data_IF_641523309225
#
_entry.id   IF_641523309225
#
_cell.length_a   1.000
_cell.length_b   1.000
_cell.length_c   1.000
_cell.angle_alpha   90.00
_cell.angle_beta   90.00
_cell.angle_gamma   90.00
#
_symmetry.space_group_name_H-M   'P 1'
#
loop_
_entity.id
_entity.type
_entity.pdbx_description
1 polymer ?
#
# COMPACT_ATOMS: atom_id res chain seq x y z
N UNK A 1 7.48 85.29 2.29
CA UNK A 1 7.02 83.82 2.69
C UNK A 1 5.98 83.01 2.46
N UNK A 2 4.78 83.94 2.64
CA UNK A 2 3.45 82.78 2.33
C UNK A 2 2.87 82.45 1.61
N UNK A 3 3.35 83.16 -0.19
CA UNK A 3 3.36 82.46 -1.13
C UNK A 3 3.98 81.01 -1.75
N UNK A 4 5.30 81.01 -1.40
CA UNK A 4 6.10 79.76 -1.66
C UNK A 4 5.38 78.27 -0.89
N UNK A 5 4.14 78.79 0.15
CA UNK A 5 3.71 77.81 1.19
C UNK A 5 2.60 77.27 0.21
N UNK A 6 1.74 77.84 -0.63
CA UNK A 6 0.72 77.35 -1.35
C UNK A 6 1.26 76.90 -2.26
N UNK A 7 2.02 76.88 -3.29
CA UNK A 7 3.02 76.28 -4.43
C UNK A 7 3.43 74.65 -4.03
N UNK A 8 3.91 74.97 -2.22
CA UNK A 8 4.48 73.54 -1.96
C UNK A 8 3.03 72.57 -1.87
N UNK A 9 2.15 72.97 -1.19
CA UNK A 9 0.59 72.40 -1.16
C UNK A 9 0.23 72.35 -2.31
N UNK A 10 0.44 72.92 -3.19
CA UNK A 10 -0.46 72.23 -4.35
C UNK A 10 0.91 71.17 -5.40
N UNK A 11 1.67 71.35 -5.60
CA UNK A 11 2.61 70.31 -5.80
C UNK A 11 2.84 68.94 -4.88
N UNK A 12 2.24 69.10 -3.64
CA UNK A 12 2.05 67.58 -2.83
C UNK A 12 0.55 66.73 -3.13
N UNK A 13 0.01 67.71 -3.70
CA UNK A 13 -1.50 67.09 -4.25
C UNK A 13 -1.11 66.15 -5.63
N UNK A 14 -0.44 67.19 -6.54
CA UNK A 14 -0.46 66.41 -7.74
C UNK A 14 0.78 65.20 -7.58
N UNK A 15 1.37 64.66 -6.64
CA UNK A 15 2.26 63.74 -6.26
C UNK A 15 1.47 62.18 -5.85
N UNK A 16 0.20 63.00 -5.40
CA UNK A 16 -0.63 61.50 -4.93
C UNK A 16 -1.10 60.56 -6.22
N UNK A 17 -0.19 60.05 -6.52
CA UNK A 17 -0.79 59.05 -7.83
C UNK A 17 -1.60 57.76 -7.06
N UNK A 18 -2.57 57.56 -7.56
CA UNK A 18 -3.63 56.58 -6.45
C UNK A 18 -2.66 55.43 -6.53
N UNK A 19 -2.66 54.42 -5.27
CA UNK A 19 -2.17 53.75 -4.84
C UNK A 19 -2.97 52.55 -5.71
N UNK A 20 -1.80 51.81 -6.44
CA UNK A 20 -3.19 50.47 -7.10
C UNK A 20 -3.03 49.66 -5.98
N UNK A 21 -4.47 48.83 -6.09
CA UNK A 21 -4.90 48.11 -5.43
C UNK A 21 -5.14 47.23 -6.01
N UNK A 22 -3.95 46.16 -5.70
CA UNK A 22 -4.72 44.63 -6.13
C UNK A 22 -5.80 44.01 -5.06
N UNK A 23 -6.64 43.58 -5.39
CA UNK A 23 -8.00 43.60 -4.75
C UNK A 23 -7.79 41.13 -4.88
N UNK A 24 -7.60 40.80 -3.71
CA UNK A 24 -7.41 39.27 -4.37
C UNK A 24 -8.67 38.84 -2.90
N UNK A 25 -9.90 38.84 -3.35
CA UNK A 25 -10.61 39.17 -2.11
C UNK A 25 -11.72 37.34 -2.34
N UNK A 26 -11.46 37.59 -0.93
CA UNK A 26 -11.91 36.00 -0.95
C UNK A 26 -13.90 36.20 -0.71
N UNK A 27 -14.73 35.92 -1.75
CA UNK A 27 -16.03 35.93 -1.65
C UNK A 27 -16.35 35.10 -0.94
N UNK A 28 -16.61 33.52 -1.31
CA UNK A 28 -16.58 32.22 -0.35
C UNK A 28 -15.53 31.74 -0.08
N UNK A 29 -15.30 31.15 1.04
CA UNK A 29 -14.01 30.18 1.82
C UNK A 29 -14.48 29.12 1.63
N UNK A 30 -13.62 27.93 1.69
CA UNK A 30 -13.94 26.56 1.76
C UNK A 30 -13.57 25.80 2.59
N UNK A 31 -14.32 25.97 3.60
CA UNK A 31 -13.93 25.19 5.23
C UNK A 31 -14.37 23.84 5.27
N UNK A 32 -13.92 22.82 5.26
CA UNK A 32 -14.37 21.15 5.38
C UNK A 32 -13.47 19.98 6.62
N UNK A 33 -14.03 18.96 6.87
CA UNK A 33 -13.60 17.96 7.40
C UNK A 33 -13.66 16.84 6.26
N UNK A 34 -13.02 15.43 6.07
CA UNK A 34 -12.47 14.70 5.00
C UNK A 34 -12.41 13.41 5.83
N UNK A 35 -12.76 12.27 5.94
CA UNK A 35 -12.55 11.29 6.17
C UNK A 35 -12.64 9.97 5.21
N UNK A 36 -11.47 8.77 5.53
CA UNK A 36 -11.11 7.69 5.20
C UNK A 36 -12.13 6.98 5.25
N UNK A 37 -12.72 6.64 6.44
CA UNK A 37 -13.43 5.82 7.83
C UNK A 37 -12.34 4.87 7.79
N UNK A 38 -12.41 3.42 7.45
CA UNK A 38 -11.97 2.15 7.60
C UNK A 38 -11.19 1.73 6.72
N UNK A 39 -10.11 2.18 6.77
CA UNK A 39 -8.81 1.92 5.78
C UNK A 39 -8.01 0.38 5.55
N UNK A 40 -8.51 -1.23 5.36
CA UNK A 40 -7.53 -1.95 5.13
C UNK A 40 -6.79 -1.98 4.15
N UNK A 41 -5.64 -2.29 4.74
CA UNK A 41 -4.38 -2.36 3.88
C UNK A 41 -3.45 -4.08 4.01
N UNK A 42 -2.96 -4.13 2.72
CA UNK A 42 -2.20 -5.59 2.63
C UNK A 42 -1.16 -5.31 3.55
N UNK A 43 -0.55 -6.22 4.11
CA UNK A 43 1.35 -5.99 4.83
C UNK A 43 1.69 -5.99 3.80
N UNK A 44 1.89 -6.59 2.45
CA UNK A 44 2.79 -6.87 1.59
C UNK A 44 2.97 -5.75 0.70
N UNK A 45 1.93 -4.81 0.28
CA UNK A 45 1.68 -3.16 -0.53
C UNK A 45 3.01 -3.00 -0.42
N UNK A 46 3.43 -2.31 -1.97
CA UNK A 46 4.79 -2.06 -1.66
C UNK A 46 4.56 -0.36 -1.29
N UNK A 47 5.62 0.16 -0.93
CA UNK A 47 6.36 1.30 -0.50
C UNK A 47 5.91 2.58 -2.11
N UNK A 48 4.97 3.32 -1.62
CA UNK A 48 4.79 4.38 -2.71
C UNK A 48 3.01 4.40 -2.98
N UNK A 49 2.53 2.83 -3.06
CA UNK A 49 1.19 2.86 -3.32
C UNK A 49 0.13 3.87 -2.96
N UNK A 50 -0.34 4.12 -3.40
CA UNK A 50 -1.82 4.71 -2.57
C UNK A 50 -2.56 3.56 -1.97
N UNK A 51 -3.11 3.46 -0.78
CA UNK A 51 -3.94 2.90 0.38
C UNK A 51 -5.56 2.97 0.08
N UNK A 52 -5.38 4.79 -0.02
CA UNK A 52 -6.71 5.40 -0.20
C UNK A 52 -7.05 6.75 -0.27
N UNK A 53 -7.99 7.31 -0.71
CA UNK A 53 -8.19 8.67 -1.20
C UNK A 53 -9.66 8.94 -1.04
N UNK A 54 -9.98 10.22 -0.55
CA UNK A 54 -11.26 11.38 -0.34
C UNK A 54 -10.75 12.59 -0.60
N UNK A 55 -11.80 12.98 -1.14
CA UNK A 55 -12.18 14.48 -1.84
C UNK A 55 -12.73 15.45 -1.09
N UNK A 56 -12.06 16.60 -0.75
CA UNK A 56 -12.38 17.73 -0.53
C UNK A 56 -13.44 18.40 -1.54
N UNK A 57 -14.45 18.39 -1.44
CA UNK A 57 -15.40 18.54 -3.08
C UNK A 57 -15.82 20.43 -2.66
N UNK A 58 -16.30 20.66 -3.85
CA UNK A 58 -16.62 21.76 -3.90
C UNK A 58 -15.51 22.91 -3.83
N UNK A 59 -15.82 24.16 -3.84
CA UNK A 59 -14.82 25.80 -4.33
C UNK A 59 -14.87 27.02 -3.52
N UNK A 60 -14.03 27.24 -2.89
CA UNK A 60 -13.63 28.76 -2.66
C UNK A 60 -14.14 29.26 -3.98
N UNK A 61 -14.30 30.64 -3.34
CA UNK A 61 -14.72 31.51 -4.52
C UNK A 61 -14.20 33.17 -4.18
N UNK A 62 -13.02 33.50 -5.45
CA UNK A 62 -12.10 34.62 -5.34
C UNK A 62 -12.44 35.04 -5.98
N UNK A 63 -12.42 36.76 -6.04
CA UNK A 63 -12.87 37.62 -6.52
C UNK A 63 -10.87 38.27 -7.02
N UNK A 64 -10.60 38.63 -8.20
CA UNK A 64 -9.24 38.88 -8.57
C UNK A 64 -9.44 40.81 -9.76
N UNK A 65 -9.44 41.30 -8.70
CA UNK A 65 -9.38 43.04 -9.43
C UNK A 65 -7.85 43.84 -9.12
N UNK A 66 -7.49 44.65 -10.34
CA UNK A 66 -6.64 45.23 -10.65
C UNK A 66 -6.45 45.79 -11.93
N UNK A 67 -6.40 47.58 -11.48
CA UNK A 67 -6.32 48.69 -12.04
C UNK A 67 -4.98 48.43 -13.30
N UNK A 68 -3.98 47.50 -13.04
CA UNK A 68 -2.58 47.93 -13.14
C UNK A 68 -1.64 46.83 -13.82
N UNK A 69 -2.98 45.57 -13.64
CA UNK A 69 -2.33 44.09 -14.30
C UNK A 69 -1.20 43.68 -13.30
N UNK A 70 -1.42 43.91 -11.90
CA UNK A 70 -0.59 42.80 -10.79
C UNK A 70 -1.33 41.46 -11.00
N UNK A 71 -0.51 40.52 -10.07
CA UNK A 71 -1.43 39.68 -9.79
C UNK A 71 -1.47 38.83 -8.34
N UNK A 72 -2.18 38.36 -8.07
CA UNK A 72 -3.04 37.72 -7.05
C UNK A 72 -2.08 36.07 -6.44
N UNK A 73 -0.43 36.78 -5.76
CA UNK A 73 0.20 35.39 -5.31
C UNK A 73 -0.39 34.54 -4.37
N UNK A 74 -0.56 33.54 -3.92
CA UNK A 74 -1.41 32.63 -3.46
C UNK A 74 -0.06 31.43 -2.83
N UNK A 75 -0.79 30.51 -1.83
CA UNK A 75 0.24 29.41 -1.11
C UNK A 75 -0.86 28.48 -0.53
N UNK A 76 -0.04 26.98 -0.70
CA UNK A 76 -0.52 25.66 -0.54
C UNK A 76 0.53 25.24 0.28
N UNK A 77 -0.13 25.19 1.72
CA UNK A 77 0.60 24.28 2.98
C UNK A 77 -0.02 22.88 2.87
N UNK A 78 0.85 22.10 3.64
CA UNK A 78 0.60 20.80 4.41
C UNK A 78 0.74 21.58 5.99
N UNK A 79 -0.12 21.13 6.79
CA UNK A 79 -0.13 21.30 8.29
C UNK A 79 -0.25 20.70 9.03
N UNK A 80 -0.14 19.08 8.49
CA UNK A 80 -0.67 17.67 9.45
C UNK A 80 0.57 17.69 10.61
N UNK A 81 0.55 17.35 11.51
CA UNK A 81 1.40 16.97 12.43
C UNK A 81 2.77 17.83 12.14
N UNK A 82 3.00 18.84 11.78
CA UNK A 82 4.30 19.88 11.75
C UNK A 82 4.78 19.53 10.05
N UNK A 83 4.11 18.65 9.29
CA UNK A 83 4.48 18.63 7.60
C UNK A 83 5.66 18.11 7.68
N UNK A 84 5.89 17.15 8.21
CA UNK A 84 7.10 16.74 8.39
C UNK A 84 7.26 15.39 6.91
N UNK A 85 7.93 15.56 5.97
CA UNK A 85 8.08 14.59 5.04
C UNK A 85 8.45 13.45 4.68
N UNK A 86 7.97 12.54 4.53
CA UNK A 86 8.18 11.31 4.52
C UNK A 86 9.38 10.71 3.80
N UNK A 87 10.15 9.70 3.81
CA UNK A 87 11.17 9.21 2.40
C UNK A 87 10.50 9.15 1.17
N UNK A 88 8.94 8.98 0.65
CA UNK A 88 8.72 9.45 -0.66
C UNK A 88 7.95 10.38 -0.74
N UNK A 89 8.61 10.67 -1.66
CA UNK A 89 8.56 12.89 -1.99
C UNK A 89 7.37 12.89 -1.88
N UNK A 90 6.81 14.16 -1.62
CA UNK A 90 5.36 14.83 -1.62
C UNK A 90 4.47 14.52 -0.83
N UNK A 91 5.09 13.51 0.28
CA UNK A 91 3.80 12.72 1.06
C UNK A 91 4.64 13.20 2.34
N UNK A 92 3.27 13.37 3.12
CA UNK A 92 4.03 13.38 4.56
C UNK A 92 3.36 13.07 5.55
N UNK A 93 4.39 11.97 7.00
CA UNK A 93 4.04 11.51 7.63
C UNK A 93 2.66 11.85 8.36
N UNK A 94 1.73 10.90 9.10
CA UNK A 94 1.34 10.81 10.07
C UNK A 94 1.61 10.48 11.31
N UNK A 95 0.56 10.32 12.42
CA UNK A 95 0.69 9.78 13.50
C UNK A 95 0.82 8.13 13.61
N UNK A 96 0.49 7.75 12.41
CA UNK A 96 1.21 6.08 12.22
C UNK A 96 1.91 6.03 11.18
N UNK A 97 2.94 5.28 11.58
CA UNK A 97 4.11 4.57 11.05
C UNK A 97 3.69 3.89 9.99
N UNK A 98 4.63 4.19 8.69
CA UNK A 98 4.57 3.44 7.51
C UNK A 98 3.05 4.40 6.59
N UNK A 99 2.31 5.02 7.43
CA UNK A 99 1.39 5.67 6.38
C UNK A 99 1.97 7.08 6.33
N UNK A 100 1.53 7.46 4.98
CA UNK A 100 2.03 8.99 4.41
C UNK A 100 0.30 9.83 4.06
N UNK A 101 0.29 10.97 4.19
CA UNK A 101 -1.07 11.64 3.83
C UNK A 101 -0.45 12.60 2.56
N UNK A 102 -0.85 12.60 1.31
CA UNK A 102 -0.62 13.47 0.55
C UNK A 102 -2.12 14.21 0.18
N UNK A 103 -1.97 15.89 -0.58
CA UNK A 103 -3.01 16.59 -0.64
C UNK A 103 -2.75 17.00 -2.13
N UNK A 104 -3.36 16.50 -3.19
CA UNK A 104 -3.48 17.51 -4.88
C UNK A 104 -2.95 18.43 -4.85
N UNK A 105 -2.02 18.86 -5.28
CA UNK A 105 -1.20 20.35 -5.64
C UNK A 105 -0.81 21.37 -4.57
N UNK A 106 -0.67 20.37 -3.11
CA UNK A 106 -0.31 20.96 -1.85
C UNK A 106 0.87 20.16 -1.73
N UNK A 107 2.25 20.94 -0.82
CA UNK A 107 2.22 22.05 -0.68
C UNK A 107 2.90 22.80 -2.21
N UNK A 108 2.63 24.07 -1.99
CA UNK A 108 3.63 25.11 -3.10
C UNK A 108 2.53 26.62 -3.34
N UNK A 109 3.54 27.15 -4.36
CA UNK A 109 2.96 28.37 -4.62
C UNK A 109 2.15 28.74 -5.71
N UNK A 110 1.31 28.93 -5.68
CA UNK A 110 0.45 29.76 -7.28
C UNK A 110 0.15 31.37 -7.31
N UNK A 111 -0.11 31.70 -8.51
CA UNK A 111 -0.43 32.64 -9.04
C UNK A 111 -1.86 32.98 -10.03
N UNK A 112 -2.53 33.96 -9.38
CA UNK A 112 -3.86 34.08 -10.38
C UNK A 112 -3.42 35.23 -11.10
N UNK A 113 -4.01 35.20 -12.63
CA UNK A 113 -4.15 36.49 -13.38
C UNK A 113 -4.75 37.22 -12.30
N UNK A 114 -5.01 38.56 -13.00
CA UNK A 114 -6.46 39.41 -12.68
C UNK A 114 -6.69 40.14 -13.67
N UNK A 115 -7.78 40.50 -13.51
CA UNK A 115 -8.73 41.22 -14.65
C UNK A 115 -9.16 42.85 -14.18
N UNK A 116 -9.33 43.72 -14.77
CA UNK A 116 -9.61 45.06 -14.51
C UNK A 116 -11.28 45.30 -13.85
N UNK A 117 -12.50 44.06 -14.91
CA UNK A 117 -13.41 44.61 -14.46
C UNK A 117 -14.50 43.05 -14.00
N UNK A 118 -13.38 42.15 -14.20
CA UNK A 118 -14.38 41.06 -13.51
C UNK A 118 -13.42 39.33 -13.72
N UNK A 119 -12.90 39.36 -12.67
CA UNK A 119 -12.02 38.38 -12.16
C UNK A 119 -12.50 37.55 -11.22
N UNK A 120 -12.74 35.72 -11.45
CA UNK A 120 -13.37 35.48 -10.50
C UNK A 120 -12.58 34.15 -10.96
N UNK A 121 -12.44 33.15 -9.94
CA UNK A 121 -11.77 32.07 -9.92
C UNK A 121 -12.37 31.26 -8.61
N UNK A 122 -12.52 29.99 -9.02
CA UNK A 122 -13.34 28.88 -7.89
C UNK A 122 -12.11 28.13 -7.91
N UNK A 123 -11.13 27.80 -6.65
CA UNK A 123 -10.12 26.95 -6.27
C UNK A 123 -10.61 26.19 -5.60
N UNK A 124 -10.50 24.71 -5.30
CA UNK A 124 -10.62 23.96 -4.16
C UNK A 124 -10.76 22.29 -5.00
N UNK A 125 -11.62 21.27 -4.97
CA UNK A 125 -11.65 20.48 -5.13
C UNK A 125 -10.17 19.56 -5.04
N UNK A 126 -9.80 19.50 -3.85
CA UNK A 126 -8.78 18.74 -3.52
C UNK A 126 -8.59 16.87 -3.37
N UNK A 127 -7.92 16.05 -3.81
CA UNK A 127 -7.92 14.81 -3.72
C UNK A 127 -7.20 14.82 -2.62
N UNK A 128 -7.57 14.06 -1.31
CA UNK A 128 -6.62 13.68 0.15
C UNK A 128 -5.76 12.34 -0.72
N UNK A 129 -5.09 11.91 -0.09
CA UNK A 129 -4.62 10.43 -0.82
C UNK A 129 -3.94 9.74 0.65
N UNK A 130 -4.20 8.64 1.34
CA UNK A 130 -3.11 8.23 2.14
C UNK A 130 -1.94 7.04 1.58
N UNK A 131 -1.22 6.75 1.85
CA UNK A 131 0.19 6.36 0.62
C UNK A 131 1.08 5.24 1.60
N UNK A 132 1.45 4.46 1.37
CA UNK A 132 2.26 3.83 2.17
C UNK A 132 3.74 4.09 2.08
N UNK A 133 4.43 4.12 3.51
CA UNK A 133 5.68 4.93 3.70
C UNK A 133 6.84 3.87 4.01
N UNK A 134 6.10 2.77 4.75
CA UNK A 134 7.01 1.76 5.00
C UNK A 134 6.24 0.84 5.79
N UNK A 135 6.73 0.08 6.81
CA UNK A 135 6.41 -0.83 7.66
C UNK A 135 4.98 -0.04 7.98
N UNK A 136 3.71 -0.67 8.28
CA UNK A 136 2.47 0.26 8.98
C UNK A 136 1.95 -0.43 10.41
N UNK A 137 2.26 0.54 10.76
CA UNK A 137 1.26 0.99 12.55
C UNK A 137 0.20 0.61 12.36
N UNK A 138 -1.10 -0.30 12.59
CA UNK A 138 -2.52 -0.12 12.74
C UNK A 138 -2.68 0.76 13.66
N UNK A 139 -3.95 1.59 13.46
CA UNK A 139 -4.62 2.49 14.25
C UNK A 139 -5.35 3.42 14.05
N UNK A 140 -5.69 4.36 14.31
CA UNK A 140 -6.58 5.91 14.12
C UNK A 140 -5.79 7.04 13.73
N UNK A 141 -6.25 7.54 12.75
CA UNK A 141 -5.31 8.96 12.55
C UNK A 141 -5.63 9.72 14.02
N UNK A 142 -4.45 10.80 13.82
CA UNK A 142 -5.02 11.92 14.58
C UNK A 142 -6.12 12.83 13.58
N UNK A 143 -7.10 13.02 14.27
CA UNK A 143 -8.03 14.21 14.03
C UNK A 143 -7.46 15.74 13.73
N UNK A 144 -7.55 16.18 13.10
CA UNK A 144 -7.19 18.00 12.84
C UNK A 144 -7.12 18.05 11.63
N UNK A 145 -6.71 20.05 11.06
CA UNK A 145 -6.25 20.70 10.04
C UNK A 145 -4.69 19.42 9.33
N UNK A 146 -5.20 19.26 8.11
CA UNK A 146 -3.99 18.52 7.69
C UNK A 146 -3.84 19.29 6.18
N UNK A 147 -4.19 20.30 5.55
CA UNK A 147 -3.72 21.28 4.92
C UNK A 147 -4.52 22.83 4.72
N UNK A 148 -4.13 23.75 4.36
CA UNK A 148 -4.55 24.87 3.63
C UNK A 148 -4.11 25.85 3.06
N UNK A 149 -4.51 26.88 2.15
CA UNK A 149 -4.22 27.67 1.37
C UNK A 149 -4.72 29.40 1.61
N UNK A 150 -4.01 30.13 1.30
CA UNK A 150 -4.43 32.01 1.21
C UNK A 150 -3.58 32.43 0.26
N UNK A 151 -4.22 33.41 0.67
CA UNK A 151 -3.28 34.78 -0.33
C UNK A 151 -2.44 35.52 0.60
N UNK A 152 -1.19 36.06 -0.35
CA UNK A 152 -0.62 36.90 0.42
C UNK A 152 0.32 36.59 2.46
N UNK A 153 -0.37 36.62 2.95
CA UNK A 153 0.33 36.41 4.48
C UNK A 153 -0.35 35.49 5.05
N UNK A 154 -0.22 34.62 5.80
CA UNK A 154 -0.91 33.36 6.33
C UNK A 154 -1.71 34.34 7.06
N UNK A 155 -3.11 33.51 7.36
CA UNK A 155 -4.42 34.14 7.61
C UNK A 155 -5.11 34.35 6.98
N UNK A 156 -5.80 35.05 5.72
CA UNK A 156 -6.43 35.32 4.75
C UNK A 156 -6.89 33.58 4.15
N UNK A 157 -7.23 32.92 4.82
CA UNK A 157 -7.96 31.43 4.20
C UNK A 157 -8.79 31.94 2.99
N UNK A 158 -8.56 30.52 2.53
CA UNK A 158 -9.89 30.52 1.54
C UNK A 158 -10.05 28.86 1.48
N UNK A 159 -9.32 28.27 1.96
CA UNK A 159 -9.05 26.47 2.05
C UNK A 159 -8.48 26.08 3.02
N UNK A 160 -9.39 25.22 4.24
CA UNK A 160 -9.15 24.73 5.18
C UNK A 160 -9.71 23.34 5.29
N UNK A 161 -8.67 22.10 5.28
CA UNK A 161 -9.17 20.64 5.43
C UNK A 161 -8.61 19.98 6.41
N UNK A 162 -9.84 19.74 7.20
CA UNK A 162 -9.09 18.79 8.21
C UNK A 162 -9.70 17.31 8.24
N UNK A 163 -9.12 16.10 9.09
CA UNK A 163 -9.37 14.71 9.06
C UNK A 163 -10.12 14.69 10.13
N UNK A 164 -11.37 13.64 10.03
CA UNK A 164 -12.17 13.27 10.84
C UNK A 164 -11.51 12.49 11.91
N UNK A 165 -11.87 12.21 12.98
CA UNK A 165 -11.61 11.75 14.23
C UNK A 165 -11.90 10.05 13.90
N UNK A 166 -12.46 9.62 12.90
CA UNK A 166 -13.07 8.11 13.13
C UNK A 166 -12.09 7.68 11.79
N UNK A 167 -11.76 8.01 10.72
CA UNK A 167 -10.20 7.28 9.83
C UNK A 167 -9.38 7.15 10.75
N UNK A 168 -9.24 5.57 10.08
CA UNK A 168 -8.82 4.61 11.07
C UNK A 168 -7.89 3.69 9.76
N UNK A 169 -6.82 3.07 9.80
CA UNK A 169 -5.88 2.10 8.89
C UNK A 169 -5.50 1.30 9.45
N UNK A 170 -5.93 -0.58 9.05
CA UNK A 170 -5.56 -1.67 9.47
C UNK A 170 -4.78 -2.21 8.42
N UNK A 171 -3.98 -3.11 9.45
CA UNK A 171 -3.44 -3.82 8.25
C UNK A 171 -3.77 -5.22 8.19
N UNK A 172 -3.90 -6.03 7.15
CA UNK A 172 -4.44 -7.28 6.61
C UNK A 172 -3.48 -8.31 7.05
N UNK A 173 -3.67 -8.67 7.67
CA UNK A 173 -3.03 -10.01 7.86
C UNK A 173 -3.38 -11.39 8.15
N UNK A 174 -2.68 -12.66 7.67
CA UNK A 174 -2.84 -13.59 8.50
C UNK A 174 -1.62 -14.42 9.72
N UNK A 175 -1.95 -14.72 10.93
CA UNK A 175 -1.27 -15.52 11.60
C UNK A 175 -1.35 -17.21 11.55
N UNK A 176 0.02 -18.00 10.99
CA UNK A 176 -0.03 -19.35 10.94
C UNK A 176 -0.32 -19.86 12.53
N UNK A 177 -1.02 -20.79 12.49
CA UNK A 177 -1.05 -21.69 13.78
C UNK A 177 -0.08 -22.27 14.47
N UNK A 178 0.73 -23.26 13.02
CA UNK A 178 1.45 -23.72 13.45
C UNK A 178 2.97 -23.99 12.28
N UNK A 179 3.96 -23.87 12.89
CA UNK A 179 5.29 -23.55 12.80
C UNK A 179 5.96 -24.66 11.98
N UNK A 180 5.55 -25.58 12.38
CA UNK A 180 6.32 -26.90 11.97
C UNK A 180 5.27 -27.69 11.32
N UNK A 181 5.31 -28.76 10.12
CA UNK A 181 4.20 -29.22 9.78
C UNK A 181 4.88 -30.75 9.29
N UNK A 182 4.69 -32.14 10.17
CA UNK A 182 5.26 -32.89 9.46
C UNK A 182 4.14 -33.97 8.96
N UNK A 183 4.39 -34.64 7.62
CA UNK A 183 3.77 -35.59 6.76
C UNK A 183 3.92 -36.80 7.17
N UNK A 184 3.92 -37.59 7.85
CA UNK A 184 4.21 -39.43 8.22
C UNK A 184 3.83 -40.40 6.62
N UNK A 185 4.68 -40.56 6.05
CA UNK A 185 4.09 -41.16 4.51
C UNK A 185 4.20 -42.94 5.26
N UNK A 186 4.73 -43.19 6.38
CA UNK A 186 5.42 -44.18 6.96
C UNK A 186 6.07 -44.90 6.06
N UNK A 187 6.33 -46.39 6.07
CA UNK A 187 7.19 -47.42 5.39
C UNK A 187 6.54 -47.77 4.18
N UNK A 188 6.90 -47.76 2.94
CA UNK A 188 6.15 -48.97 1.93
C UNK A 188 6.85 -49.94 1.66
N UNK A 189 6.46 -50.83 1.01
CA UNK A 189 7.16 -51.63 0.06
C UNK A 189 7.80 -51.23 -1.06
N UNK A 190 8.97 -51.99 -2.12
CA UNK A 190 9.12 -51.49 -3.15
C UNK A 190 8.21 -51.89 -4.24
N UNK A 191 7.96 -52.63 -3.57
CA UNK A 191 6.55 -53.67 -4.69
C UNK A 191 5.26 -52.43 -4.88
N UNK A 192 4.86 -52.14 -3.68
CA UNK A 192 3.75 -51.03 -3.94
C UNK A 192 3.82 -49.95 -5.21
N UNK A 193 5.70 -49.54 -6.04
CA UNK A 193 5.29 -48.97 -6.74
C UNK A 193 5.36 -49.78 -7.86
N UNK A 194 5.10 -48.64 -8.56
CA UNK A 194 5.26 -49.83 -10.41
C UNK A 194 6.46 -49.59 -11.27
N UNK A 195 6.65 -49.69 -12.29
CA UNK A 195 7.88 -49.98 -13.10
C UNK A 195 8.22 -48.15 -13.82
N UNK A 196 6.98 -47.73 -14.39
CA UNK A 196 7.09 -46.55 -14.45
C UNK A 196 7.20 -44.71 -14.09
N UNK A 197 8.10 -44.76 -14.35
CA UNK A 197 8.28 -43.13 -14.13
C UNK A 197 7.33 -42.44 -14.01
N UNK A 198 6.65 -41.22 -13.02
CA UNK A 198 5.45 -40.72 -12.90
C UNK A 198 3.96 -41.56 -12.09
N UNK A 199 4.74 -42.55 -11.51
CA UNK A 199 3.59 -43.29 -10.81
C UNK A 199 3.67 -42.77 -9.18
N UNK A 200 2.72 -42.71 -8.52
CA UNK A 200 2.47 -42.45 -7.48
C UNK A 200 1.60 -43.54 -6.29
N UNK A 201 2.35 -44.01 -5.12
CA UNK A 201 1.30 -44.87 -4.47
C UNK A 201 0.33 -44.27 -3.63
N UNK A 202 -0.76 -45.17 -3.53
CA UNK A 202 -2.37 -44.76 -2.50
C UNK A 202 -1.52 -44.40 -1.69
N UNK A 203 -0.37 -44.37 -0.64
CA UNK A 203 0.03 -43.91 0.57
C UNK A 203 -0.22 -42.50 0.41
N UNK A 204 -0.51 -41.68 1.29
CA UNK A 204 -0.77 -40.30 1.22
C UNK A 204 -0.78 -39.84 2.68
N UNK A 205 -0.21 -38.53 3.08
CA UNK A 205 -0.61 -38.05 4.25
C UNK A 205 -1.21 -36.82 4.67
N UNK A 206 -2.10 -36.59 4.53
CA UNK A 206 -2.65 -34.79 4.95
C UNK A 206 -2.47 -33.93 5.91
N UNK A 207 -2.10 -32.93 6.01
CA UNK A 207 -2.05 -31.61 6.88
C UNK A 207 -2.65 -30.34 6.58
N UNK A 208 -3.48 -30.04 7.88
CA UNK A 208 -4.13 -28.87 7.70
C UNK A 208 -3.65 -28.01 8.52
N UNK A 209 -3.03 -27.21 7.16
CA UNK A 209 -2.33 -25.71 7.72
C UNK A 209 -3.02 -24.61 8.17
N UNK A 210 -3.59 -24.39 9.28
CA UNK A 210 -4.22 -23.54 9.82
C UNK A 210 -4.15 -22.17 10.01
N UNK A 211 -4.34 -20.94 9.47
CA UNK A 211 -4.50 -19.86 9.54
C UNK A 211 -5.94 -18.77 10.07
N UNK A 212 -5.11 -17.69 10.54
CA UNK A 212 -6.11 -16.90 11.29
C UNK A 212 -5.59 -15.57 10.66
N UNK A 213 -6.91 -15.18 10.01
CA UNK A 213 -6.82 -14.19 8.55
C UNK A 213 -7.85 -12.87 8.75
N UNK A 214 -7.43 -11.68 8.53
CA UNK A 214 -8.50 -10.88 8.39
C UNK A 214 -8.91 -10.93 6.77
N UNK A 215 -10.76 -10.52 6.90
CA UNK A 215 -11.34 -10.17 5.78
C UNK A 215 -10.84 -9.85 4.64
N UNK A 216 -10.99 -10.42 3.20
CA UNK A 216 -9.90 -9.64 1.96
C UNK A 216 -8.49 -10.11 2.17
N UNK A 217 -8.17 -10.73 2.80
CA UNK A 217 -6.84 -11.20 2.34
C UNK A 217 -6.53 -12.33 1.59
N UNK A 218 -5.49 -12.16 0.37
CA UNK A 218 -5.39 -13.01 -0.47
C UNK A 218 -4.19 -13.99 -0.19
N UNK A 219 -4.57 -15.52 0.66
CA UNK A 219 -3.88 -16.06 0.86
C UNK A 219 -2.99 -16.94 0.01
N UNK A 220 -1.85 -17.08 -0.43
CA UNK A 220 -0.98 -18.03 -1.60
C UNK A 220 0.12 -18.63 -0.99
N UNK A 221 0.46 -19.73 -1.92
CA UNK A 221 1.25 -20.57 -1.17
C UNK A 221 2.47 -20.44 -1.97
N UNK A 222 3.62 -20.81 -1.98
CA UNK A 222 5.22 -20.99 -2.74
C UNK A 222 5.50 -22.45 -2.22
N UNK A 223 6.46 -23.08 -2.71
CA UNK A 223 6.59 -24.10 -2.77
C UNK A 223 8.61 -24.14 -2.74
N UNK A 224 8.87 -24.21 -1.93
CA UNK A 224 10.44 -23.61 -1.61
C UNK A 224 11.53 -25.06 -1.05
N UNK A 225 12.31 -25.51 -2.32
CA UNK A 225 13.02 -27.06 -1.81
C UNK A 225 14.13 -27.27 -2.85
N UNK A 226 14.94 -28.62 -2.53
CA UNK A 226 15.64 -29.22 -3.35
C UNK A 226 15.00 -30.11 -4.72
N UNK A 227 15.03 -29.39 -5.55
CA UNK A 227 14.27 -30.50 -6.63
C UNK A 227 14.91 -31.62 -6.65
N UNK A 228 14.42 -32.80 -7.35
CA UNK A 228 15.21 -34.04 -7.07
C UNK A 228 15.54 -33.99 -8.77
N UNK A 229 16.64 -34.55 -8.80
CA UNK A 229 17.75 -34.63 -10.23
C UNK A 229 17.22 -35.74 -10.99
N UNK A 230 16.43 -36.41 -10.61
CA UNK A 230 16.25 -37.80 -11.08
C UNK A 230 14.57 -37.52 -11.95
N UNK A 231 14.04 -36.40 -11.77
CA UNK A 231 12.81 -35.65 -12.41
C UNK A 231 12.57 -33.89 -12.79
N UNK A 232 14.21 -34.18 -13.11
CA UNK A 232 14.07 -32.93 -13.73
C UNK A 232 12.94 -31.73 -14.81
N UNK A 233 12.20 -32.88 -15.09
CA UNK A 233 10.67 -32.28 -15.80
C UNK A 233 9.60 -32.22 -15.45
N UNK A 234 9.97 -32.46 -13.85
CA UNK A 234 8.73 -32.24 -13.08
C UNK A 234 8.95 -31.48 -12.02
N UNK A 235 9.19 -30.15 -11.85
CA UNK A 235 9.02 -29.27 -11.02
C UNK A 235 8.40 -29.16 -9.66
N UNK A 236 7.62 -30.38 -9.30
CA UNK A 236 6.82 -30.49 -7.69
C UNK A 236 8.03 -31.54 -6.96
N UNK A 237 8.87 -32.13 -7.80
CA UNK A 237 8.85 -33.59 -6.72
C UNK A 237 10.52 -33.09 -5.99
N UNK A 238 10.23 -32.71 -4.54
CA UNK A 238 11.20 -32.80 -4.06
C UNK A 238 12.31 -33.97 -3.96
N UNK A 239 13.59 -33.92 -4.09
CA UNK A 239 14.68 -34.98 -3.39
C UNK A 239 14.92 -35.41 -2.48
N UNK A 240 15.06 -36.25 -1.88
CA UNK A 240 15.45 -36.99 -0.25
C UNK A 240 16.73 -35.94 0.36
N UNK A 241 16.27 -36.08 1.34
CA UNK A 241 17.53 -36.01 2.03
C UNK A 241 18.38 -37.06 2.26
N UNK A 242 19.71 -36.25 1.47
CA UNK A 242 20.77 -37.13 1.27
C UNK A 242 20.94 -37.96 0.37
N UNK A 243 19.77 -37.70 -0.72
CA UNK A 243 19.48 -38.35 -2.19
C UNK A 243 21.38 -39.02 -3.18
N UNK A 244 21.72 -40.28 -3.11
CA UNK A 244 22.20 -40.96 -3.76
C UNK A 244 23.10 -41.23 -2.65
N UNK A 245 23.20 -41.38 -1.40
CA UNK A 245 23.98 -42.04 -0.41
C UNK A 245 23.36 -43.41 -0.08
N UNK A 246 24.22 -44.67 0.73
CA UNK A 246 23.73 -45.83 0.67
C UNK A 246 22.71 -46.27 1.32
N UNK A 247 22.11 -45.45 2.36
CA UNK A 247 21.16 -45.56 3.42
C UNK A 247 20.06 -44.98 2.46
N UNK A 248 19.81 -44.10 1.81
CA UNK A 248 18.84 -43.24 1.27
C UNK A 248 18.04 -43.97 0.16
N UNK A 249 16.28 -44.07 -0.39
CA UNK A 249 15.98 -45.15 -0.91
C UNK A 249 16.46 -43.96 -2.52
N UNK A 250 16.34 -44.86 -3.84
CA UNK A 250 16.46 -44.48 -4.78
C UNK A 250 15.25 -44.80 -5.66
N UNK A 251 15.63 -43.84 -6.55
CA UNK A 251 13.74 -43.95 -7.87
C UNK A 251 12.54 -43.36 -6.83
N UNK A 252 12.71 -42.69 -5.97
CA UNK A 252 11.50 -41.68 -5.40
C UNK A 252 11.89 -40.69 -4.95
N UNK A 253 11.03 -39.25 -5.14
CA UNK A 253 10.83 -38.21 -4.09
C UNK A 253 9.86 -37.96 -3.75
N UNK A 254 9.23 -37.12 -3.17
CA UNK A 254 8.40 -36.41 -2.43
C UNK A 254 7.33 -35.28 -3.36
N UNK A 255 6.66 -35.64 -2.87
CA UNK A 255 5.54 -34.71 -3.94
C UNK A 255 4.33 -33.94 -2.40
N UNK A 256 4.46 -32.34 -2.86
CA UNK A 256 2.96 -32.03 -1.92
C UNK A 256 2.29 -31.58 -2.84
N UNK A 257 0.87 -31.11 -2.53
CA UNK A 257 -0.26 -31.29 -3.10
C UNK A 257 -1.41 -30.14 -2.36
N UNK A 258 -1.83 -29.48 -3.10
CA UNK A 258 -3.24 -28.84 -2.08
C UNK A 258 -4.05 -29.25 -3.83
N UNK A 259 -5.34 -29.51 -3.19
CA UNK A 259 -7.08 -30.07 -3.81
C UNK A 259 -6.40 -30.91 -4.68
N UNK A 260 -5.47 -31.63 -4.73
CA UNK A 260 -4.71 -32.77 -5.79
C UNK A 260 -4.23 -32.30 -6.78
N UNK A 261 -3.61 -30.85 -6.78
CA UNK A 261 -2.94 -30.02 -7.63
C UNK A 261 -1.22 -29.96 -7.06
N UNK A 262 -0.26 -30.67 -7.61
CA UNK A 262 0.97 -30.69 -6.98
C UNK A 262 1.52 -29.24 -7.08
N UNK A 263 2.31 -29.34 -6.01
CA UNK A 263 3.06 -27.96 -5.70
C UNK A 263 4.11 -27.56 -6.37
N UNK A 264 4.39 -26.61 -7.58
CA UNK A 264 5.84 -26.61 -8.16
C UNK A 264 6.32 -25.65 -7.29
N UNK A 265 7.79 -26.05 -7.49
CA UNK A 265 9.13 -24.89 -6.94
C UNK A 265 9.05 -23.83 -7.42
N UNK A 266 9.50 -22.67 -6.63
CA UNK A 266 9.74 -21.53 -6.87
C UNK A 266 8.61 -20.60 -7.57
N UNK A 267 7.18 -21.69 -7.81
CA UNK A 267 6.03 -21.26 -8.42
C UNK A 267 4.89 -21.10 -7.22
N UNK A 268 4.58 -19.29 -7.02
CA UNK A 268 3.43 -19.10 -6.47
C UNK A 268 1.78 -19.86 -7.13
N UNK A 269 0.83 -19.71 -6.08
CA UNK A 269 -0.19 -20.46 -6.02
C UNK A 269 -1.29 -19.40 -5.24
N UNK A 270 -2.44 -18.73 -5.84
CA UNK A 270 -3.50 -18.60 -4.83
C UNK A 270 -4.25 -19.45 -4.55
N UNK A 271 -4.44 -19.79 -2.93
CA UNK A 271 -4.93 -20.64 -2.39
C UNK A 271 -6.68 -20.29 -2.12
N UNK A 272 -6.94 -18.72 -1.93
CA UNK A 272 -8.13 -18.62 -1.52
C UNK A 272 -8.22 -17.09 -0.97
N UNK A 273 -9.30 -16.03 -1.26
CA UNK A 273 -9.44 -14.56 -0.37
C UNK A 273 -10.22 -15.26 0.58
N UNK A 274 -9.98 -14.69 1.58
CA UNK A 274 -10.65 -14.95 3.02
C UNK A 274 -11.71 -14.33 3.33
N UNK A 275 -12.78 -14.46 3.72
CA UNK A 275 -13.73 -13.57 4.69
C UNK A 275 -13.67 -13.58 5.56
N UNK A 276 -12.36 -13.73 6.41
CA UNK A 276 -11.92 -13.64 7.48
C UNK A 276 -12.19 -14.73 8.52
N UNK A 277 -10.97 -14.70 9.73
CA UNK A 277 -11.56 -15.77 10.61
C UNK A 277 -10.49 -16.96 10.49
N UNK A 278 -10.57 -18.23 10.95
CA UNK A 278 -10.02 -19.48 10.68
C UNK A 278 -10.17 -19.68 9.30
N UNK A 279 -9.02 -20.05 8.87
CA UNK A 279 -8.72 -20.75 7.42
C UNK A 279 -8.13 -22.42 7.52
N UNK A 280 -8.49 -23.23 6.79
CA UNK A 280 -8.02 -24.71 7.28
C UNK A 280 -7.54 -24.93 5.55
N UNK A 281 -6.33 -25.07 5.00
CA UNK A 281 -5.92 -25.46 3.97
C UNK A 281 -5.29 -27.02 4.02
N UNK A 282 -5.58 -27.49 3.37
CA UNK A 282 -5.53 -29.53 3.72
C UNK A 282 -4.52 -29.66 2.56
N UNK A 283 -3.05 -29.81 2.98
CA UNK A 283 -1.94 -30.23 1.78
C UNK A 283 -1.90 -31.64 2.33
N UNK A 284 -1.42 -32.51 0.65
CA UNK A 284 -1.14 -33.99 1.19
C UNK A 284 0.12 -34.27 0.43
N UNK A 285 0.85 -34.24 1.66
CA UNK A 285 1.96 -35.05 0.92
C UNK A 285 2.12 -36.81 0.18
N UNK A 286 2.81 -37.02 -0.41
CA UNK A 286 2.73 -38.36 -1.05
C UNK A 286 4.32 -38.55 -1.80
N UNK A 287 4.69 -40.17 -2.35
CA UNK A 287 6.11 -40.45 -2.51
C UNK A 287 5.62 -40.14 -4.14
N UNK A 288 6.58 -40.05 -5.02
CA UNK A 288 6.25 -39.85 -6.54
C UNK A 288 7.59 -40.75 -7.39
N UNK A 289 7.51 -41.91 -8.21
CA UNK A 289 8.27 -42.31 -8.38
C UNK A 289 9.16 -41.77 -9.13
N UNK A 290 10.63 -41.92 -9.52
CA UNK A 290 11.16 -40.78 -10.23
C UNK A 290 12.12 -41.87 -11.22
N UNK A 291 12.20 -43.22 -10.98
CA UNK A 291 12.96 -43.89 -12.18
C UNK A 291 11.95 -45.80 -12.10
N UNK A 292 12.53 -46.45 -13.01
CA UNK A 292 11.69 -47.23 -13.61
C UNK A 292 12.06 -48.64 -12.10
N UNK A 293 12.87 -48.33 -11.42
CA UNK A 293 13.63 -49.27 -10.22
C UNK A 293 13.14 -48.12 -9.17
N UNK A 294 12.86 -48.68 -8.06
CA UNK A 294 12.84 -48.51 -6.65
C UNK A 294 13.91 -49.26 -5.75
N UNK A 295 14.83 -48.92 -4.83
CA UNK A 295 15.41 -48.95 -3.89
C UNK A 295 14.91 -48.56 -2.47
N UNK A 296 15.32 -49.82 -1.37
CA UNK A 296 15.18 -49.72 -0.52
C UNK A 296 16.07 -48.56 0.41
N UNK A 297 15.34 -47.79 1.73
CA UNK A 297 16.30 -47.23 1.90
C UNK A 297 15.56 -45.96 2.71
N UNK A 298 16.00 -44.81 3.53
CA UNK A 298 15.31 -43.95 4.05
C UNK A 298 14.49 -42.80 2.94
N UNK A 299 13.43 -42.02 3.09
CA UNK A 299 13.16 -41.21 2.01
C UNK A 299 12.26 -40.09 2.78
N UNK A 300 13.07 -39.47 3.49
CA UNK A 300 12.66 -38.58 4.37
C UNK A 300 13.29 -37.18 2.84
N UNK A 301 12.19 -35.73 3.11
CA UNK A 301 12.27 -34.57 2.37
C UNK A 301 12.24 -33.56 3.30
N UNK A 302 12.93 -32.70 3.40
CA UNK A 302 12.47 -31.22 3.91
C UNK A 302 12.50 -29.70 3.03
N UNK A 303 11.23 -29.16 3.01
CA UNK A 303 10.96 -27.99 2.48
C UNK A 303 10.29 -27.18 3.23
N UNK A 304 10.43 -25.79 2.47
CA UNK A 304 9.80 -24.59 3.14
C UNK A 304 8.41 -24.44 2.47
N UNK A 305 7.50 -24.20 3.09
CA UNK A 305 6.29 -23.54 2.82
C UNK A 305 6.13 -21.97 3.11
N UNK A 306 6.63 -21.43 1.48
CA UNK A 306 6.14 -19.72 2.02
C UNK A 306 4.81 -19.24 1.80
N UNK A 307 4.54 -18.83 2.89
CA UNK A 307 2.60 -18.63 2.60
C UNK A 307 2.67 -17.23 3.02
N UNK A 308 1.99 -16.22 1.48
CA UNK A 308 1.94 -14.70 1.75
C UNK A 308 0.48 -14.30 1.77
N UNK A 309 0.36 -13.12 1.70
CA UNK A 309 -0.87 -12.60 2.18
C UNK A 309 -1.39 -11.23 1.59
N UNK A 310 -1.26 -11.35 0.54
CA UNK A 310 -1.54 -9.77 -0.60
C UNK A 310 -3.59 -9.45 -0.69
#
# INVERSE_FOLDING_TARGET
MYDMIKWLALILVLVAQPAAAVTCNILATKINTVGFGLVNVQRDTPVGATLATTVSTGYAQVQTLSDSGEVCPGNYAITYLSAIESPVSGVFKTNLDGVGIKVSGMPGNFTLPVYQNSGFYNLGYYIISLVKTGEITAGVLTPGLIAQAWFGSPGNYFTQISLDATSRVSVLSCSLSSQVITFDLGTLSASEFSHAVGFSPQRTATQNIGLYCNPGANINIELKGTPNPDAAGEGSVLALTGQGGENTADGVGVQLLYNDIPLKMNNRMLLKQSPGGQEMFPVTARYYQTKTIVTAGEANATATLDITYQ
#
